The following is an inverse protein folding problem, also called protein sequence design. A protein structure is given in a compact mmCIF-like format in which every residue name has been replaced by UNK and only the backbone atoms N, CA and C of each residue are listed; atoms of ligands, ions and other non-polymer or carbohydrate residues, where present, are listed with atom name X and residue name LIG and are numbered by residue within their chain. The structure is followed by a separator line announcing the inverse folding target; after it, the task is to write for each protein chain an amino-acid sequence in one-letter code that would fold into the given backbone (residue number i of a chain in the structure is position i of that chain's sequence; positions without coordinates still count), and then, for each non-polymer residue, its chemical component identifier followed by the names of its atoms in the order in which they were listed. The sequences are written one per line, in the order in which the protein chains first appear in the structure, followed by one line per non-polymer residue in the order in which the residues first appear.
data_IF_206392563552
#
_entry.id   IF_206392563552
#
_cell.length_a   1.000
_cell.length_b   1.000
_cell.length_c   1.000
_cell.angle_alpha   90.00
_cell.angle_beta   90.00
_cell.angle_gamma   90.00
#
_symmetry.space_group_name_H-M   'P 1'
#
loop_
_entity.id
_entity.type
_entity.pdbx_description
1 polymer ?
#
# COMPACT_ATOMS: atom_id res chain seq x y z
N UNK A 1 -46.47 34.08 -25.89
CA UNK A 1 -44.69 33.91 -26.20
C UNK A 1 -44.69 32.94 -24.82
N UNK A 2 -44.28 31.82 -24.97
CA UNK A 2 -43.87 30.91 -23.84
C UNK A 2 -42.54 31.29 -23.68
N UNK A 3 -42.04 30.89 -22.81
CA UNK A 3 -40.80 31.43 -21.36
C UNK A 3 -39.41 30.80 -21.77
N UNK A 4 -39.69 30.71 -23.00
CA UNK A 4 -38.31 29.63 -23.79
C UNK A 4 -37.10 29.87 -23.01
N UNK A 5 -36.86 30.97 -22.20
CA UNK A 5 -35.58 31.32 -21.75
C UNK A 5 -36.09 30.71 -19.88
N UNK A 6 -36.57 31.24 -19.28
CA UNK A 6 -36.83 30.58 -18.18
C UNK A 6 -36.76 29.04 -18.19
N UNK A 7 -37.69 28.07 -18.60
CA UNK A 7 -37.36 26.81 -18.89
C UNK A 7 -35.77 26.34 -19.14
N UNK A 8 -34.77 27.08 -19.66
CA UNK A 8 -33.58 27.11 -20.43
C UNK A 8 -32.59 27.24 -18.92
N UNK A 9 -32.97 28.24 -18.44
CA UNK A 9 -32.08 28.36 -16.73
C UNK A 9 -32.26 27.59 -15.85
N UNK A 10 -33.81 27.01 -15.92
CA UNK A 10 -34.43 25.87 -15.51
C UNK A 10 -33.37 24.66 -15.46
N UNK A 11 -33.29 24.45 -16.85
CA UNK A 11 -32.45 23.03 -16.81
C UNK A 11 -31.32 22.89 -17.05
N UNK A 12 -30.49 24.56 -16.40
CA UNK A 12 -28.90 24.39 -15.92
C UNK A 12 -28.99 24.24 -15.16
N UNK A 13 -29.38 25.22 -14.52
CA UNK A 13 -29.50 25.09 -12.51
C UNK A 13 -29.52 23.66 -12.29
N UNK A 14 -30.72 22.91 -12.57
CA UNK A 14 -30.53 21.43 -12.54
C UNK A 14 -29.35 20.83 -13.10
N UNK A 15 -28.89 21.01 -14.13
CA UNK A 15 -27.64 20.29 -14.22
C UNK A 15 -26.54 20.71 -13.29
N UNK A 16 -26.07 21.88 -13.09
CA UNK A 16 -25.31 22.13 -12.07
C UNK A 16 -25.29 21.66 -10.79
N UNK A 17 -26.94 21.59 -10.19
CA UNK A 17 -26.79 21.30 -9.02
C UNK A 17 -26.67 19.61 -9.02
N UNK A 18 -27.14 19.21 -10.03
CA UNK A 18 -26.66 17.37 -10.07
C UNK A 18 -25.01 17.17 -10.59
N UNK A 19 -24.28 18.15 -11.24
CA UNK A 19 -23.13 18.07 -11.40
C UNK A 19 -22.60 18.51 -9.90
N UNK A 20 -22.96 19.06 -9.25
CA UNK A 20 -22.03 19.41 -8.35
C UNK A 20 -22.28 18.20 -6.84
N UNK A 21 -23.20 17.48 -7.22
CA UNK A 21 -23.90 16.52 -6.54
C UNK A 21 -23.05 15.23 -6.56
N UNK A 22 -23.09 15.04 -7.58
CA UNK A 22 -21.65 13.65 -8.35
C UNK A 22 -20.32 14.71 -8.03
N UNK A 23 -19.90 15.50 -8.09
CA UNK A 23 -18.90 15.74 -7.55
C UNK A 23 -18.54 16.05 -5.92
N UNK A 24 -19.30 15.83 -5.68
CA UNK A 24 -19.17 16.10 -4.04
C UNK A 24 -19.66 14.79 -3.29
N UNK A 25 -20.05 14.02 -4.53
CA UNK A 25 -20.39 12.58 -3.87
C UNK A 25 -18.96 11.77 -4.32
N UNK A 26 -18.41 11.52 -4.97
CA UNK A 26 -17.04 11.33 -5.83
C UNK A 26 -15.56 11.61 -4.86
N UNK A 27 -15.75 13.00 -4.37
CA UNK A 27 -14.59 13.38 -3.71
C UNK A 27 -14.81 13.04 -2.27
N UNK A 28 -16.32 12.64 -1.64
CA UNK A 28 -16.54 12.41 -0.27
C UNK A 28 -16.39 10.37 -0.66
N UNK A 29 -16.86 10.00 -1.27
CA UNK A 29 -16.08 8.09 -1.70
C UNK A 29 -14.65 8.14 -1.25
N UNK A 30 -14.14 9.29 -2.42
CA UNK A 30 -12.34 8.72 -2.99
C UNK A 30 -11.74 9.08 -1.21
N UNK A 31 -11.81 10.16 -0.57
CA UNK A 31 -11.41 10.78 0.54
C UNK A 31 -11.30 9.73 1.56
N UNK A 32 -12.73 9.06 1.90
CA UNK A 32 -12.83 7.73 2.58
C UNK A 32 -11.99 6.42 3.21
N UNK A 33 -11.38 6.77 1.29
CA UNK A 33 -10.96 5.35 1.09
C UNK A 33 -9.15 5.79 1.77
N UNK A 34 -9.12 6.53 2.28
CA UNK A 34 -7.24 7.29 2.53
C UNK A 34 -7.48 6.81 3.84
N UNK A 35 -6.01 6.24 4.55
CA UNK A 35 -6.27 5.51 5.67
C UNK A 35 -4.88 6.09 5.92
N UNK A 36 -4.65 5.85 7.24
CA UNK A 36 -2.99 5.97 7.53
C UNK A 36 -2.51 4.57 7.68
N UNK A 37 -0.89 4.38 7.09
CA UNK A 37 -0.49 2.88 7.53
C UNK A 37 -0.13 2.43 8.46
N UNK A 38 -0.08 3.23 9.58
CA UNK A 38 0.59 2.59 10.82
C UNK A 38 0.33 3.82 11.90
N UNK A 39 -0.82 3.57 12.18
CA UNK A 39 -1.49 4.98 12.90
C UNK A 39 -0.92 4.74 14.95
N UNK A 40 -0.94 3.42 15.08
CA UNK A 40 -0.12 3.21 16.35
C UNK A 40 1.60 2.83 16.08
N UNK A 41 1.99 3.19 14.94
CA UNK A 41 3.67 3.30 15.28
C UNK A 41 4.39 1.59 15.53
N UNK A 42 3.34 0.76 15.30
CA UNK A 42 4.15 -0.27 15.50
C UNK A 42 5.32 -0.49 14.68
N UNK A 43 5.56 0.06 13.52
CA UNK A 43 6.72 -0.46 12.68
C UNK A 43 8.13 0.26 13.17
N UNK A 44 7.59 1.27 13.99
CA UNK A 44 8.60 2.25 14.56
C UNK A 44 9.33 1.54 16.37
N UNK A 45 8.60 0.44 17.12
CA UNK A 45 8.59 -0.12 17.82
C UNK A 45 10.30 -0.54 17.82
N UNK A 46 11.13 -0.64 18.78
CA UNK A 46 12.43 -1.24 18.53
C UNK A 46 12.69 -2.64 18.91
N UNK A 47 11.74 -3.63 19.48
CA UNK A 47 11.92 -4.89 18.74
C UNK A 47 11.11 -5.22 17.07
N UNK A 48 10.28 -4.63 16.70
CA UNK A 48 9.51 -4.57 16.22
C UNK A 48 10.37 -5.77 15.01
N UNK A 49 10.87 -5.61 14.48
CA UNK A 49 11.49 -6.11 12.82
C UNK A 49 12.08 -7.51 13.45
N UNK A 50 12.42 -7.84 15.00
CA UNK A 50 12.89 -9.36 15.22
C UNK A 50 11.72 -9.81 15.84
N UNK A 51 10.74 -9.09 15.72
CA UNK A 51 9.77 -10.02 16.55
C UNK A 51 8.48 -10.61 14.76
N UNK A 52 8.75 -9.48 13.95
CA UNK A 52 8.73 -9.76 12.54
C UNK A 52 9.16 -11.30 11.78
N UNK A 53 10.74 -11.15 11.75
CA UNK A 53 11.18 -12.15 11.28
C UNK A 53 10.93 -13.49 12.31
N UNK A 54 10.40 -13.52 13.32
CA UNK A 54 10.05 -14.67 13.84
C UNK A 54 9.05 -15.06 13.41
N UNK A 55 7.77 -14.23 13.44
CA UNK A 55 6.37 -14.53 12.78
C UNK A 55 6.72 -14.83 11.54
N UNK A 56 7.31 -14.55 10.24
CA UNK A 56 7.53 -15.14 9.12
C UNK A 56 8.89 -16.15 9.08
N UNK A 57 8.86 -16.92 10.01
CA UNK A 57 10.22 -17.78 9.95
C UNK A 57 11.34 -17.80 9.38
N UNK A 58 11.90 -16.60 9.10
CA UNK A 58 13.04 -16.12 8.35
C UNK A 58 14.23 -16.87 8.79
N UNK A 59 15.19 -17.29 7.26
CA UNK A 59 15.63 -18.44 7.76
C UNK A 59 17.18 -17.33 6.59
N UNK A 60 18.61 -17.84 7.28
CA UNK A 60 19.67 -17.09 6.61
C UNK A 60 19.62 -17.89 4.72
N UNK A 61 19.18 -16.74 3.99
CA UNK A 61 19.25 -17.21 2.23
C UNK A 61 20.75 -16.75 1.79
N UNK A 62 20.43 -17.50 0.57
CA UNK A 62 21.86 -16.87 -0.88
C UNK A 62 21.40 -15.51 -1.09
N UNK A 63 19.88 -14.85 -0.92
CA UNK A 63 19.95 -13.76 -1.71
C UNK A 63 18.27 -13.17 -0.75
N UNK A 64 18.58 -11.71 -0.59
CA UNK A 64 17.61 -10.62 -0.15
C UNK A 64 16.32 -11.54 -0.07
N UNK A 65 15.55 -11.24 0.28
CA UNK A 65 13.97 -12.07 0.54
C UNK A 65 12.65 -10.40 0.86
N UNK A 66 12.28 -10.13 -0.32
CA UNK A 66 10.96 -9.48 -0.26
C UNK A 66 9.36 -9.81 0.71
N UNK A 67 9.14 -9.77 1.53
CA UNK A 67 8.12 -10.05 1.63
C UNK A 67 6.87 -9.68 1.58
N UNK A 68 5.96 -10.24 1.23
CA UNK A 68 4.54 -9.20 0.64
C UNK A 68 3.42 -9.65 1.77
N UNK A 69 2.51 -8.75 2.03
CA UNK A 69 1.30 -9.51 3.17
C UNK A 69 0.38 -8.67 2.80
N UNK A 70 -0.65 -9.79 2.76
CA UNK A 70 -1.78 -8.87 1.54
C UNK A 70 -3.02 -9.92 2.82
N UNK A 71 -3.94 -9.15 2.43
CA UNK A 71 -5.61 -9.70 3.59
C UNK A 71 -6.41 -10.15 2.69
N UNK A 72 -7.04 -11.07 2.57
CA UNK A 72 -8.57 -11.47 1.75
C UNK A 72 -9.35 -10.50 1.96
N UNK A 73 -10.63 -10.51 0.79
CA UNK A 73 -11.89 -9.79 1.31
C UNK A 73 -11.55 -8.44 1.20
N UNK A 74 -10.32 -7.95 1.22
CA UNK A 74 -9.57 -6.50 0.94
C UNK A 74 -9.84 -5.79 -0.33
N UNK A 75 -10.56 -4.53 -0.54
CA UNK A 75 -10.24 -3.39 -1.75
C UNK A 75 -9.54 -3.27 -2.13
N UNK A 76 -8.29 -2.74 -1.34
CA UNK A 76 -7.06 -2.17 -1.73
C UNK A 76 -5.92 -3.22 -1.79
N UNK A 77 -6.27 -4.60 -1.19
CA UNK A 77 -5.76 -5.61 -2.23
C UNK A 77 -5.77 -5.99 -3.41
N UNK A 78 -7.02 -6.34 -3.52
CA UNK A 78 -7.77 -6.20 -5.45
C UNK A 78 -7.32 -5.29 -6.37
N UNK A 79 -7.16 -4.01 -6.15
CA UNK A 79 -7.10 -2.69 -6.47
C UNK A 79 -5.26 -3.25 -7.03
N UNK A 80 -4.62 -3.35 -5.98
CA UNK A 80 -3.02 -3.31 -6.01
C UNK A 80 -2.72 -4.80 -6.90
N UNK A 81 -3.58 -5.92 -7.29
CA UNK A 81 -3.13 -7.22 -7.93
C UNK A 81 -2.11 -6.86 -9.06
N UNK A 82 -2.31 -5.56 -9.96
CA UNK A 82 -1.78 -5.73 -11.47
C UNK A 82 -0.36 -5.01 -10.94
N UNK A 83 -0.41 -4.23 -9.77
CA UNK A 83 0.96 -3.47 -9.84
C UNK A 83 1.97 -4.67 -8.23
N UNK A 84 1.37 -5.05 -7.76
CA UNK A 84 2.20 -7.12 -7.26
C UNK A 84 2.33 -7.51 -7.76
N UNK A 85 1.90 -8.10 -8.71
CA UNK A 85 2.38 -9.11 -10.16
C UNK A 85 3.56 -8.29 -10.81
N UNK A 86 3.76 -6.61 -11.00
CA UNK A 86 4.84 -6.12 -11.47
C UNK A 86 5.43 -6.33 -11.11
N UNK A 87 5.72 -5.95 -9.58
CA UNK A 87 6.66 -5.53 -8.32
C UNK A 87 7.21 -7.08 -8.14
N UNK A 88 6.34 -7.87 -8.17
CA UNK A 88 7.30 -9.18 -7.90
C UNK A 88 8.28 -10.15 -9.19
N UNK A 89 7.40 -9.84 -10.34
CA UNK A 89 8.73 -9.71 -11.70
C UNK A 89 9.42 -9.05 -11.62
N UNK A 90 9.37 -8.08 -11.05
CA UNK A 90 11.05 -7.04 -10.93
C UNK A 90 11.70 -7.76 -9.90
N UNK A 91 11.12 -7.70 -8.55
CA UNK A 91 12.01 -8.54 -7.52
C UNK A 91 12.68 -9.54 -7.73
N UNK A 92 11.77 -10.81 -8.71
CA UNK A 92 12.58 -11.34 -9.16
C UNK A 92 13.75 -11.60 -9.94
N UNK A 93 13.58 -10.75 -11.06
CA UNK A 93 14.51 -10.31 -11.99
C UNK A 93 16.15 -9.53 -11.49
N UNK A 94 15.55 -9.01 -10.15
CA UNK A 94 16.66 -8.25 -9.40
C UNK A 94 17.31 -9.57 -8.46
N UNK A 95 17.19 -10.71 -8.66
CA UNK A 95 18.06 -12.38 -7.70
C UNK A 95 17.23 -11.59 -6.64
N UNK A 96 15.93 -10.96 -6.05
CA UNK A 96 15.24 -10.99 -4.84
C UNK A 96 14.03 -12.54 -4.87
N UNK A 97 14.10 -12.99 -3.58
CA UNK A 97 13.29 -14.06 -3.09
C UNK A 97 12.09 -12.95 -3.09
N UNK A 98 10.85 -13.65 -3.52
CA UNK A 98 9.68 -13.23 -3.51
C UNK A 98 9.00 -14.44 -2.19
N UNK A 99 8.31 -14.27 -1.09
CA UNK A 99 7.08 -14.87 -0.07
C UNK A 99 6.12 -13.91 -0.15
N UNK A 100 5.08 -14.34 -0.49
CA UNK A 100 3.68 -14.08 -0.27
C UNK A 100 3.13 -14.72 1.08
N UNK A 101 2.16 -13.79 2.13
CA UNK A 101 1.45 -14.21 3.26
C UNK A 101 0.36 -13.43 3.08
N UNK A 102 -0.77 -14.17 3.96
CA UNK A 102 -1.84 -14.13 3.84
C UNK A 102 -2.04 -13.35 5.36
N UNK A 103 -2.58 -12.16 5.41
CA UNK A 103 -2.71 -11.61 7.03
C UNK A 103 -3.47 -12.66 7.95
N UNK A 104 -2.72 -13.29 9.02
CA UNK A 104 -3.57 -13.88 9.74
C UNK A 104 -3.36 -13.37 11.30
N UNK A 105 -3.97 -13.85 12.29
CA UNK A 105 -4.10 -13.41 13.45
C UNK A 105 -2.64 -13.07 14.19
N UNK A 106 -1.68 -14.09 13.77
CA UNK A 106 -0.21 -13.51 13.92
C UNK A 106 0.64 -12.03 14.22
N UNK A 107 0.09 -12.52 12.55
CA UNK A 107 0.89 -11.23 11.69
C UNK A 107 0.13 -10.16 12.05
N UNK A 108 -1.20 -10.31 12.37
CA UNK A 108 -1.59 -8.62 12.91
C UNK A 108 -1.07 -8.19 14.25
N UNK A 109 -0.46 -9.06 14.73
CA UNK A 109 0.53 -8.01 15.83
C UNK A 109 1.45 -7.15 15.42
N UNK A 110 2.24 -7.72 13.94
CA UNK A 110 3.55 -7.21 13.47
C UNK A 110 2.84 -6.11 12.52
N UNK A 111 2.12 -6.12 11.87
CA UNK A 111 1.39 -5.75 10.59
C UNK A 111 0.49 -5.05 10.66
N UNK A 112 0.50 -3.53 10.65
CA UNK A 112 -0.37 -2.32 11.11
C UNK A 112 -1.40 -2.47 9.99
N UNK A 113 -1.45 -2.51 8.65
CA UNK A 113 -2.31 -2.83 7.14
C UNK A 113 -1.79 -3.11 6.37
N UNK A 114 -2.64 -3.61 5.54
CA UNK A 114 -2.54 -4.01 3.74
C UNK A 114 -3.01 -3.61 3.03
N UNK A 115 -2.43 -3.75 1.58
CA UNK A 115 -0.66 -4.40 1.50
C UNK A 115 0.06 -3.69 1.64
N UNK A 116 1.32 -4.81 2.51
CA UNK A 116 2.24 -4.15 3.09
C UNK A 116 3.45 -5.24 2.85
N UNK A 117 4.95 -4.64 2.46
CA UNK A 117 6.04 -4.97 2.37
C UNK A 117 6.84 -4.26 2.89
N UNK A 118 7.71 -6.20 3.51
CA UNK A 118 9.11 -5.81 3.93
C UNK A 118 10.23 -6.50 3.30
N UNK A 119 11.27 -5.59 3.26
CA UNK A 119 12.53 -6.12 2.54
C UNK A 119 13.74 -6.56 3.34
N UNK A 120 14.32 -7.88 3.70
CA UNK A 120 15.62 -7.94 4.00
C UNK A 120 16.57 -8.66 3.54
N UNK A 121 18.05 -7.97 3.81
CA UNK A 121 18.60 -8.41 3.07
C UNK A 121 19.22 -10.33 3.12
N UNK A 122 20.31 -10.65 2.21
CA UNK A 122 20.59 -11.88 2.60
C UNK A 122 21.73 -12.19 3.68
N UNK A 123 21.75 -11.25 4.56
CA UNK A 123 22.61 -11.37 5.95
C UNK A 123 21.59 -11.07 6.70
N UNK A 124 20.11 -11.18 6.47
CA UNK A 124 18.92 -10.68 8.02
C UNK A 124 18.92 -9.41 8.41
N UNK A 125 19.35 -8.06 7.55
CA UNK A 125 19.35 -7.10 8.10
C UNK A 125 18.29 -6.51 7.62
N UNK A 126 17.79 -5.28 8.43
CA UNK A 126 16.74 -4.56 7.71
C UNK A 126 17.02 -3.66 6.53
N UNK A 127 15.70 -3.82 5.45
CA UNK A 127 15.98 -3.02 4.28
C UNK A 127 14.81 -1.92 3.79
N UNK A 128 13.67 -2.54 4.27
CA UNK A 128 12.41 -1.59 3.74
C UNK A 128 11.35 -2.39 5.07
N UNK A 129 10.64 -1.83 5.28
CA UNK A 129 9.43 -1.79 5.96
C UNK A 129 8.30 -0.85 5.53
N UNK A 130 6.81 -1.13 4.98
CA UNK A 130 6.24 0.02 4.70
C UNK A 130 4.90 -1.01 3.47
N UNK A 131 3.89 0.03 3.06
CA UNK A 131 3.47 0.07 2.21
C UNK A 131 4.14 -0.22 0.36
N UNK A 132 3.58 -0.73 -0.57
CA UNK A 132 3.72 -0.64 -1.88
C UNK A 132 4.03 0.35 -2.24
N UNK A 133 3.06 1.61 -2.07
CA UNK A 133 2.34 2.82 -2.73
C UNK A 133 2.23 3.70 -1.23
N UNK A 134 1.43 5.17 -2.05
CA UNK A 134 0.87 5.65 -1.38
C UNK A 134 -0.12 6.43 -2.15
N UNK A 135 -1.14 6.42 -1.63
CA UNK A 135 -2.03 7.58 -2.63
C UNK A 135 -3.32 6.98 -2.69
N UNK A 136 -4.50 7.25 -3.40
CA UNK A 136 -5.87 7.30 -4.12
C UNK A 136 -5.92 5.86 -5.22
N UNK A 137 -4.59 5.93 -5.69
CA UNK A 137 -4.28 4.74 -6.95
C UNK A 137 -3.59 3.56 -6.18
N UNK A 138 -3.30 2.64 -5.91
CA UNK A 138 -2.47 1.80 -5.28
C UNK A 138 -1.84 1.19 -6.67
N UNK A 139 -1.52 2.16 -8.04
CA UNK A 139 -1.02 1.55 -9.17
C UNK A 139 -0.12 2.67 -9.51
N UNK A 140 -0.12 3.59 -9.09
CA UNK A 140 0.57 4.96 -9.76
C UNK A 140 2.47 5.30 -9.04
N UNK A 141 3.45 4.92 -9.93
CA UNK A 141 4.60 5.43 -9.97
C UNK A 141 5.91 4.09 -9.85
N UNK A 142 6.67 4.27 -9.68
CA UNK A 142 8.19 3.47 -9.59
C UNK A 142 7.99 3.17 -8.06
N UNK A 143 7.05 1.60 -7.57
CA UNK A 143 7.16 2.17 -6.06
C UNK A 143 7.83 2.20 -5.09
N UNK A 144 8.07 2.40 -3.87
CA UNK A 144 8.69 2.65 -3.03
C UNK A 144 9.94 1.02 -2.82
N UNK A 145 9.45 -0.09 -2.99
CA UNK A 145 9.77 -1.33 -3.35
C UNK A 145 10.45 -1.71 -4.41
N UNK A 146 10.44 -1.23 -5.00
CA UNK A 146 11.13 -1.23 -6.41
C UNK A 146 12.44 0.05 -6.61
N UNK A 147 12.40 0.81 -5.97
CA UNK A 147 13.58 2.06 -5.63
C UNK A 147 14.33 1.06 -5.23
N UNK A 148 13.85 0.94 -3.92
CA UNK A 148 14.65 0.30 -2.32
C UNK A 148 15.65 -1.75 -3.22
N UNK A 149 14.26 -1.90 -4.09
CA UNK A 149 15.42 -3.18 -4.41
C UNK A 149 16.44 -2.68 -5.00
N UNK A 150 16.62 -1.67 -6.33
CA UNK A 150 17.18 -0.97 -7.01
C UNK A 150 18.36 -0.19 -6.18
N UNK A 151 18.69 0.08 -5.04
CA UNK A 151 19.21 0.88 -4.40
C UNK A 151 19.98 -0.49 -3.46
N UNK A 152 19.99 -1.90 -3.12
CA UNK A 152 20.08 -3.03 -2.46
C UNK A 152 20.94 -3.76 -3.77
N UNK A 153 20.97 -3.33 -5.08
CA UNK A 153 21.04 -4.42 -6.02
C UNK A 153 22.22 -3.49 -6.38
N UNK A 154 21.97 -1.97 -6.61
CA UNK A 154 23.65 -0.91 -6.35
C UNK A 154 24.63 -1.34 -5.46
N UNK A 155 24.42 -2.15 -4.04
CA UNK A 155 25.17 -2.40 -3.12
C UNK A 155 24.90 -1.12 -1.26
N UNK A 156 23.55 -0.07 -2.03
CA UNK A 156 22.79 0.11 -1.25
C UNK A 156 22.15 0.12 0.28
N UNK A 157 21.96 -0.62 1.18
CA UNK A 157 21.10 -0.75 1.73
C UNK A 157 20.40 0.73 2.66
N UNK A 158 18.90 0.82 1.94
CA UNK A 158 18.55 1.93 2.16
C UNK A 158 17.81 2.09 4.01
N UNK A 159 17.77 1.14 4.02
CA UNK A 159 16.96 1.09 5.96
C UNK A 159 15.82 1.96 5.68
N UNK A 160 14.93 1.55 5.06
CA UNK A 160 13.96 2.75 4.98
C UNK A 160 12.24 2.55 5.40
N UNK A 161 12.00 2.89 6.39
CA UNK A 161 10.84 2.56 7.14
C UNK A 161 9.53 3.50 6.62
N UNK A 162 8.92 3.03 6.39
CA UNK A 162 7.48 4.02 5.75
C UNK A 162 6.17 3.43 6.87
N UNK A 163 6.15 4.63 7.33
CA UNK A 163 4.74 4.69 8.43
C UNK A 163 3.99 5.21 8.54
N UNK A 164 4.61 6.53 8.51
CA UNK A 164 3.30 7.80 8.15
C UNK A 164 2.88 8.13 7.02
N UNK A 165 2.39 7.61 6.56
CA UNK A 165 1.54 7.62 4.88
C UNK A 165 0.41 7.53 5.03
N UNK A 166 -0.22 8.22 4.01
CA UNK A 166 -1.98 7.62 4.02
C UNK A 166 -2.04 7.14 2.51
N UNK A 167 -2.95 6.40 2.06
CA UNK A 167 -3.60 5.47 0.76
C UNK A 167 -4.17 4.76 1.66
N UNK A 168 -4.74 3.99 0.12
CA UNK A 168 -6.01 2.99 0.55
C UNK A 168 -5.04 1.57 0.85
N UNK A 169 -5.01 1.81 2.20
CA UNK A 169 -4.93 0.07 3.08
C UNK A 169 -6.24 -0.33 4.17
N UNK A 170 -6.14 -1.47 4.27
CA UNK A 170 -6.60 -2.04 4.77
C UNK A 170 -6.39 -2.36 6.40
N UNK A 171 -6.80 -1.07 6.83
CA UNK A 171 -6.18 -0.72 8.25
C UNK A 171 -6.25 -2.13 9.22
N UNK A 172 -5.38 -3.37 9.83
CA UNK A 172 -5.53 -3.84 10.97
C UNK A 172 -5.99 -3.39 12.49
N UNK A 173 -7.33 -3.35 12.85
CA UNK A 173 -7.91 -2.74 14.17
C UNK A 173 -7.02 -4.60 14.59
N UNK A 174 -6.02 -4.11 15.45
CA UNK A 174 -5.72 -4.86 16.57
C UNK A 174 -5.98 -4.30 17.57
#
# INVERSE_FOLDING_TARGET
MQNLNKSRYFTISLICIWLAFVVSALVYFQLGQLKLFDEGNMLKQQNWFSQFKNQVLWQNKDSAQLVIITQENCGCTIQAQPHLSALQRFATNQGVEVQNFVLNNELKSVIPATPAAVLIDKNGEFVYAGPLSEGLACSQGSGFVETVISNLQAGFNSSLLIADTKGCYCVNNA
#
